data_IF_625431435022
#
_entry.id   IF_625431435022
#
_cell.length_a   1.000
_cell.length_b   1.000
_cell.length_c   1.000
_cell.angle_alpha   90.00
_cell.angle_beta   90.00
_cell.angle_gamma   90.00
#
_symmetry.space_group_name_H-M   'P 1'
#
loop_
_entity.id
_entity.type
_entity.pdbx_description
1 polymer ?
#
# COMPACT_ATOMS: atom_id res chain seq x y z
N UNK A 1 -0.91 14.08 25.87
CA UNK A 1 -1.83 13.94 25.34
C UNK A 1 -1.60 12.73 24.73
N UNK A 2 -2.09 11.45 25.25
CA UNK A 2 -1.81 10.13 24.86
C UNK A 2 -2.11 9.69 22.96
N UNK A 3 -1.45 9.65 22.77
CA UNK A 3 -1.16 9.00 21.25
C UNK A 3 -2.40 8.22 21.19
N UNK A 4 -3.62 8.58 20.17
CA UNK A 4 -4.84 7.64 19.70
C UNK A 4 -4.71 6.70 18.93
N UNK A 5 -3.22 6.43 18.35
CA UNK A 5 -3.53 5.29 17.60
C UNK A 5 -3.75 3.96 18.13
N UNK A 6 -4.83 3.57 17.89
CA UNK A 6 -5.22 2.49 19.49
C UNK A 6 -4.71 0.94 18.88
N UNK A 7 -3.83 1.31 17.44
CA UNK A 7 -3.08 -0.26 17.02
C UNK A 7 -1.66 0.09 16.98
N UNK A 8 -0.98 -0.90 17.37
CA UNK A 8 0.14 -0.66 16.85
C UNK A 8 0.61 -1.28 15.79
N UNK A 9 1.44 -0.66 14.56
CA UNK A 9 1.79 -0.90 13.29
C UNK A 9 1.71 -2.00 13.07
N UNK A 10 2.23 -3.28 14.14
CA UNK A 10 2.24 -4.40 13.70
C UNK A 10 0.63 -5.06 13.87
N UNK A 11 -0.31 -4.50 14.93
CA UNK A 11 -1.54 -5.49 15.01
C UNK A 11 -2.20 -5.27 13.62
N UNK A 12 -2.15 -3.70 12.98
CA UNK A 12 -2.75 -3.01 12.34
C UNK A 12 -2.46 -3.96 10.72
N UNK A 13 -0.98 -4.40 10.49
CA UNK A 13 -0.35 -5.10 9.06
C UNK A 13 -0.71 -6.59 9.73
N UNK A 14 -1.50 -7.01 10.51
CA UNK A 14 -1.86 -8.50 11.28
C UNK A 14 -3.19 -8.22 10.46
N UNK A 15 -3.87 -7.15 10.63
CA UNK A 15 -5.70 -6.97 10.27
C UNK A 15 -5.44 -6.98 8.83
N UNK A 16 -4.34 -6.39 8.03
CA UNK A 16 -4.64 -6.10 6.83
C UNK A 16 -4.45 -7.64 6.13
N UNK A 17 -3.78 -8.53 6.54
CA UNK A 17 -3.21 -9.58 6.36
C UNK A 17 -4.37 -10.15 5.57
N UNK A 18 -5.50 -10.41 6.86
CA UNK A 18 -6.78 -11.44 6.94
C UNK A 18 -7.74 -11.26 5.23
N UNK A 19 -7.36 -9.37 4.84
CA UNK A 19 -8.04 -9.35 4.28
C UNK A 19 -7.77 -8.44 2.72
N UNK A 20 -6.68 -8.52 2.74
CA UNK A 20 -5.66 -7.26 1.24
C UNK A 20 -6.26 -8.52 0.12
N UNK A 21 -5.69 -9.29 0.30
CA UNK A 21 -6.02 -10.32 -1.01
C UNK A 21 -7.52 -10.11 -1.30
N UNK A 22 -8.34 -10.32 -0.93
CA UNK A 22 -9.98 -10.59 -1.58
C UNK A 22 -10.25 -8.56 -1.60
N UNK A 23 -10.04 -7.98 -0.42
CA UNK A 23 -10.25 -6.28 -0.75
C UNK A 23 -9.81 -5.44 -1.92
N UNK A 24 -8.16 -6.34 -2.35
CA UNK A 24 -7.56 -5.78 -3.78
C UNK A 24 -8.43 -6.29 -4.84
N UNK A 25 -8.41 -7.18 -4.78
CA UNK A 25 -10.06 -8.05 -6.17
C UNK A 25 -11.16 -7.39 -5.90
N UNK A 26 -11.31 -6.73 -5.29
CA UNK A 26 -12.52 -6.00 -4.48
C UNK A 26 -12.56 -4.62 -5.01
N UNK A 27 -11.31 -4.58 -5.73
CA UNK A 27 -11.14 -2.75 -6.20
C UNK A 27 -10.81 -1.99 -4.61
N UNK A 28 -10.57 -2.46 -3.58
CA UNK A 28 -10.54 -1.85 -2.50
C UNK A 28 -8.82 -1.32 -2.36
N UNK A 29 -8.79 -0.23 -2.19
CA UNK A 29 -7.35 0.25 -2.14
C UNK A 29 -6.31 -0.15 -0.99
N UNK A 30 -5.51 0.08 -0.88
CA UNK A 30 -4.54 -0.87 0.65
C UNK A 30 -4.79 0.66 1.63
N UNK A 31 -4.72 1.99 1.29
CA UNK A 31 -5.49 2.75 1.93
C UNK A 31 -6.75 3.07 2.75
N UNK A 32 -7.63 2.71 1.73
CA UNK A 32 -9.28 2.40 2.10
C UNK A 32 -9.19 1.12 2.92
N UNK A 33 -7.98 0.17 2.71
CA UNK A 33 -8.78 -0.85 3.88
C UNK A 33 -8.01 -0.43 5.42
N UNK A 34 -6.67 -0.12 5.18
CA UNK A 34 -6.25 0.49 6.49
C UNK A 34 -7.03 1.49 7.42
N UNK A 35 -7.78 2.52 6.58
CA UNK A 35 -8.57 3.67 6.95
C UNK A 35 -10.10 2.52 7.82
N UNK A 36 -10.54 1.60 6.75
CA UNK A 36 -11.54 0.52 7.12
C UNK A 36 -11.31 0.09 9.05
N UNK A 37 -10.18 -0.48 8.68
CA UNK A 37 -9.60 -1.43 9.89
C UNK A 37 -9.38 -0.47 11.09
N UNK A 38 -8.83 0.75 11.02
CA UNK A 38 -8.23 1.63 11.94
C UNK A 38 -10.14 2.12 12.26
N UNK A 39 -10.68 3.06 11.92
CA UNK A 39 -12.40 3.15 11.90
C UNK A 39 -12.94 2.05 12.68
N UNK A 40 -13.26 0.94 12.31
CA UNK A 40 -13.78 -0.09 13.10
C UNK A 40 -13.30 -0.55 14.47
N UNK A 41 -12.21 -0.86 14.58
CA UNK A 41 -11.27 -0.99 15.46
C UNK A 41 -11.61 -0.12 16.53
N UNK A 42 -11.15 1.61 16.10
CA UNK A 42 -11.53 2.72 17.37
C UNK A 42 -12.85 2.65 17.86
N UNK A 43 -14.05 2.56 17.19
CA UNK A 43 -15.26 2.83 17.80
C UNK A 43 -15.83 1.54 17.94
N UNK A 44 -15.39 0.06 17.54
CA UNK A 44 -16.03 -0.86 18.41
C UNK A 44 -15.18 -1.57 19.37
N UNK A 45 -13.69 -1.50 19.73
CA UNK A 45 -12.82 -1.54 20.71
C UNK A 45 -12.47 -3.15 20.44
N UNK A 46 -13.14 -3.66 19.03
CA UNK A 46 -12.72 -5.04 18.73
C UNK A 46 -11.00 -5.15 18.40
N UNK A 47 -10.28 -6.63 18.88
CA UNK A 47 -9.35 -6.49 18.50
C UNK A 47 -8.84 -5.91 16.42
N UNK A 48 -7.68 -5.93 16.24
CA UNK A 48 -7.85 -5.53 14.45
C UNK A 48 -7.89 -7.01 13.82
N UNK A 49 -7.47 -7.98 14.44
CA UNK A 49 -7.33 -8.98 13.37
C UNK A 49 -8.70 -9.55 13.47
N UNK A 50 -9.80 -9.01 14.51
CA UNK A 50 -10.56 -9.27 14.35
C UNK A 50 -11.77 -8.76 13.39
N UNK A 51 -11.34 -7.18 13.36
CA UNK A 51 -11.83 -6.43 12.50
C UNK A 51 -11.51 -7.03 10.94
N UNK A 52 -10.18 -7.49 10.35
CA UNK A 52 -9.73 -7.82 9.46
C UNK A 52 -10.20 -9.00 9.20
N UNK A 53 -10.76 -10.07 10.28
CA UNK A 53 -11.42 -10.91 9.62
C UNK A 53 -12.85 -10.50 9.41
N UNK A 54 -13.78 -9.91 9.71
CA UNK A 54 -14.93 -9.65 9.49
C UNK A 54 -15.02 -8.85 8.60
N UNK A 55 -13.91 -7.16 8.03
CA UNK A 55 -13.91 -7.43 6.59
C UNK A 55 -13.97 -8.39 5.54
N UNK A 56 -13.30 -9.33 5.30
CA UNK A 56 -12.57 -10.13 4.77
C UNK A 56 -13.95 -11.06 4.51
N UNK A 57 -14.62 -11.17 5.58
CA UNK A 57 -16.09 -12.08 5.69
C UNK A 57 -17.15 -11.16 4.41
N UNK A 58 -17.06 -9.58 4.59
CA UNK A 58 -17.72 -8.73 4.34
C UNK A 58 -17.83 -8.93 2.65
N UNK A 59 -16.40 -8.82 2.24
CA UNK A 59 -15.81 -8.70 0.74
C UNK A 59 -16.34 -10.07 -0.06
N UNK A 60 -16.19 -10.99 0.92
CA UNK A 60 -16.23 -12.43 0.05
C UNK A 60 -17.83 -12.42 -0.25
N UNK A 61 -18.60 -11.75 0.69
CA UNK A 61 -20.07 -11.81 0.45
C UNK A 61 -20.51 -10.97 -0.75
N UNK A 62 -19.75 -9.78 -0.47
CA UNK A 62 -20.41 -8.84 -1.71
C UNK A 62 -19.52 -9.43 -3.17
N UNK A 63 -18.45 -10.24 -2.76
CA UNK A 63 -17.68 -10.66 -4.15
C UNK A 63 -18.76 -12.07 -4.80
N UNK A 64 -19.58 -12.83 -3.97
CA UNK A 64 -20.30 -13.78 -3.88
C UNK A 64 -21.87 -12.85 -4.48
N UNK A 65 -22.35 -12.20 -4.31
CA UNK A 65 -23.23 -11.41 -4.76
C UNK A 65 -22.73 -10.90 -6.14
N UNK A 66 -21.87 -10.44 -6.58
CA UNK A 66 -21.24 -9.96 -7.88
C UNK A 66 -20.79 -10.81 -8.53
N UNK A 67 -20.55 -12.10 -8.27
CA UNK A 67 -20.05 -13.47 -8.80
C UNK A 67 -21.59 -13.82 -9.46
N UNK A 68 -22.58 -13.86 -8.90
CA UNK A 68 -24.24 -14.70 -9.12
C UNK A 68 -23.96 -15.97 -9.00
N UNK A 69 -23.13 -16.04 -7.97
CA UNK A 69 -23.27 -17.62 -7.24
C UNK A 69 -24.43 -17.98 -7.21
N UNK A 70 -24.97 -19.48 -7.05
CA UNK A 70 -26.05 -19.96 -6.89
C UNK A 70 -25.99 -19.87 -5.19
N UNK A 71 -24.81 -19.93 -4.15
CA UNK A 71 -25.06 -19.66 -2.53
C UNK A 71 -25.08 -17.90 -2.18
N UNK A 72 -24.94 -17.10 -3.21
CA UNK A 72 -25.39 -15.75 -2.89
C UNK A 72 -26.95 -15.68 -2.40
N UNK A 73 -26.66 -15.57 -1.11
CA UNK A 73 -28.16 -15.66 -0.18
C UNK A 73 -29.02 -13.90 -1.25
N UNK A 74 -28.67 -12.87 -1.54
CA UNK A 74 -28.85 -11.38 -2.57
C UNK A 74 -28.69 -12.04 -3.71
N UNK A 75 -29.57 -12.26 -5.01
CA UNK A 75 -28.93 -11.74 -6.48
C UNK A 75 -28.41 -10.81 -6.90
N UNK A 76 -27.86 -10.65 -8.05
CA UNK A 76 -26.81 -9.49 -8.34
C UNK A 76 -28.05 -7.96 -8.94
N UNK A 77 -29.00 -8.89 -9.47
CA UNK A 77 -29.93 -8.15 -9.89
C UNK A 77 -30.89 -7.18 -8.43
N UNK A 78 -31.32 -8.18 -7.07
CA UNK A 78 -31.87 -7.76 -6.40
C UNK A 78 -30.71 -6.40 -5.74
N UNK A 79 -29.23 -6.93 -5.58
CA UNK A 79 -28.55 -6.01 -5.25
C UNK A 79 -28.40 -4.53 -6.01
N UNK A 80 -28.25 -4.73 -6.90
CA UNK A 80 -28.14 -3.86 -7.91
C UNK A 80 -29.27 -2.76 -7.81
N UNK A 81 -30.46 -3.22 -8.33
CA UNK A 81 -32.23 -2.68 -7.87
C UNK A 81 -31.94 -2.01 -6.49
N UNK A 82 -31.68 -2.51 -5.36
CA UNK A 82 -31.67 -1.63 -4.18
C UNK A 82 -30.56 -1.35 -3.89
N UNK A 83 -29.53 -0.66 -4.52
CA UNK A 83 -28.38 0.31 -4.14
C UNK A 83 -29.44 1.58 -5.28
N UNK A 84 -29.87 1.46 -6.52
CA UNK A 84 -30.20 2.60 -7.42
C UNK A 84 -31.49 2.57 -6.76
N UNK A 85 -32.36 2.18 -6.03
CA UNK A 85 -33.32 2.65 -5.22
C UNK A 85 -33.00 3.78 -3.63
N UNK A 86 -31.41 3.68 -3.95
CA UNK A 86 -30.69 4.48 -2.63
C UNK A 86 -29.69 5.35 -3.41
N UNK A 87 -30.01 5.45 -4.54
CA UNK A 87 -29.69 6.71 -5.48
C UNK A 87 -27.76 6.19 -5.39
N UNK A 88 -27.28 4.80 -5.49
CA UNK A 88 -26.18 4.30 -5.39
C UNK A 88 -26.20 3.79 -6.67
N UNK A 89 -24.88 3.95 -7.77
CA UNK A 89 -24.62 3.26 -8.66
C UNK A 89 -23.58 2.38 -8.44
N UNK A 90 -23.98 1.09 -8.30
CA UNK A 90 -23.02 -0.27 -8.74
C UNK A 90 -22.80 -0.25 -10.05
N UNK A 91 -22.98 0.56 -10.79
CA UNK A 91 -22.53 -0.02 -12.16
C UNK A 91 -22.00 0.81 -13.03
N UNK A 92 -21.05 0.99 -13.60
CA UNK A 92 -20.74 1.94 -14.80
C UNK A 92 -21.51 2.48 -16.12
N UNK A 93 -21.00 3.35 -16.43
CA UNK A 93 -21.31 4.01 -17.83
C UNK A 93 -21.67 2.51 -18.70
N UNK A 94 -20.77 1.73 -18.54
CA UNK A 94 -20.64 0.56 -19.47
C UNK A 94 -21.58 -0.84 -19.02
N UNK A 95 -22.03 -0.89 -17.97
CA UNK A 95 -23.01 -1.94 -17.46
C UNK A 95 -21.58 -2.66 -16.60
N UNK A 96 -21.22 -2.53 -16.64
CA UNK A 96 -19.71 -3.44 -15.32
C UNK A 96 -19.82 -3.05 -14.02
N UNK A 97 -19.58 -3.82 -13.50
CA UNK A 97 -19.56 -4.04 -11.69
C UNK A 97 -18.37 -2.61 -11.65
N UNK A 98 -18.65 -1.75 -10.75
CA UNK A 98 -17.71 -0.36 -10.37
C UNK A 98 -16.93 -1.36 -9.13
N UNK A 99 -15.44 -1.04 -8.63
CA UNK A 99 -15.23 -1.01 -7.92
C UNK A 99 -15.38 -0.66 -6.40
N UNK A 100 -15.41 -2.02 -5.69
CA UNK A 100 -16.29 -1.98 -4.25
C UNK A 100 -15.90 -0.72 -3.32
N UNK A 101 -14.60 -0.06 -3.45
CA UNK A 101 -14.06 0.80 -2.67
C UNK A 101 -14.83 1.62 -3.07
N UNK A 102 -15.01 2.36 -4.29
CA UNK A 102 -15.75 3.42 -4.72
C UNK A 102 -17.13 3.48 -4.67
N UNK A 103 -17.70 2.14 -4.39
CA UNK A 103 -19.21 1.99 -4.23
C UNK A 103 -19.58 2.07 -2.52
N UNK A 104 -18.62 1.64 -1.83
CA UNK A 104 -18.05 2.23 -0.04
C UNK A 104 -18.28 3.74 -0.11
N UNK A 105 -17.40 4.21 -1.01
CA UNK A 105 -17.54 5.52 -0.32
C UNK A 105 -18.62 6.57 -0.69
N UNK A 106 -19.31 5.80 -2.19
CA UNK A 106 -20.69 6.89 -2.57
C UNK A 106 -21.60 6.45 -1.21
N UNK A 107 -22.25 5.20 -0.51
CA UNK A 107 -22.73 4.66 0.53
C UNK A 107 -22.25 5.66 1.80
N UNK A 108 -20.85 5.87 2.06
CA UNK A 108 -20.90 6.56 3.34
C UNK A 108 -21.32 7.81 3.23
N UNK A 109 -20.86 8.70 2.12
CA UNK A 109 -21.34 10.18 1.53
C UNK A 109 -22.91 10.29 1.90
N UNK A 110 -23.55 9.46 1.29
CA UNK A 110 -25.18 9.09 1.48
C UNK A 110 -25.49 8.57 3.20
N UNK A 111 -24.70 7.90 3.57
CA UNK A 111 -25.10 7.19 4.74
C UNK A 111 -25.91 7.84 5.53
N UNK A 112 -25.83 9.13 6.49
CA UNK A 112 -26.65 10.42 6.73
C UNK A 112 -27.75 10.90 6.24
N UNK A 113 -27.95 10.66 5.27
CA UNK A 113 -29.31 10.90 4.55
C UNK A 113 -30.42 9.74 4.65
N UNK A 114 -29.77 8.42 4.68
CA UNK A 114 -31.10 7.52 4.81
C UNK A 114 -31.07 6.75 5.94
N UNK A 115 -32.76 6.72 5.66
CA UNK A 115 -33.18 6.07 7.24
C UNK A 115 -32.96 5.01 7.80
N UNK A 116 -33.44 4.79 9.14
CA UNK A 116 -32.50 3.89 9.71
C UNK A 116 -32.73 2.06 9.32
N UNK A 117 -33.86 1.93 8.64
CA UNK A 117 -34.50 1.12 7.89
C UNK A 117 -33.77 1.19 6.96
N UNK A 118 -33.29 1.72 5.74
CA UNK A 118 -32.30 1.72 4.67
C UNK A 118 -31.23 1.12 5.22
N UNK A 119 -30.58 2.17 5.84
CA UNK A 119 -29.26 1.72 6.84
C UNK A 119 -29.09 0.42 7.05
N UNK A 120 -29.71 -0.58 7.84
CA UNK A 120 -30.19 -2.17 7.98
C UNK A 120 -29.77 -2.76 7.00
N UNK A 121 -30.81 -2.53 5.92
CA UNK A 121 -31.02 -3.12 5.06
C UNK A 121 -29.93 -3.03 3.78
N UNK A 122 -28.99 -2.11 3.94
CA UNK A 122 -27.98 -2.41 3.53
C UNK A 122 -26.62 -2.98 3.83
N UNK A 123 -27.11 -2.88 5.31
CA UNK A 123 -25.52 -3.13 5.92
C UNK A 123 -25.84 -4.50 6.24
N UNK A 124 -27.14 -5.23 6.20
CA UNK A 124 -27.19 -6.61 6.34
C UNK A 124 -27.25 -7.48 4.80
N UNK A 125 -27.24 -6.64 3.99
CA UNK A 125 -27.28 -6.89 2.45
C UNK A 125 -25.75 -7.29 2.08
N UNK A 126 -24.93 -6.40 2.28
CA UNK A 126 -23.53 -6.67 2.53
C UNK A 126 -22.90 -7.54 2.51
N UNK A 127 -23.19 -7.22 4.60
CA UNK A 127 -22.20 -7.96 5.41
C UNK A 127 -22.74 -9.15 6.07
N UNK A 128 -24.14 -9.57 5.91
CA UNK A 128 -24.89 -10.49 6.54
C UNK A 128 -24.86 -10.13 7.90
N UNK A 129 -25.79 -11.24 8.33
CA UNK A 129 -26.38 -10.67 9.44
C UNK A 129 -25.23 -10.37 10.76
N UNK A 130 -24.03 -11.28 10.45
CA UNK A 130 -23.01 -11.75 11.69
C UNK A 130 -22.26 -10.35 11.46
N UNK A 131 -21.67 -9.56 10.27
CA UNK A 131 -20.78 -8.57 10.56
C UNK A 131 -21.62 -7.38 10.10
N UNK A 132 -22.67 -6.88 9.95
CA UNK A 132 -23.17 -5.81 9.79
C UNK A 132 -23.06 -4.60 10.99
N UNK A 133 -23.18 -5.13 12.51
CA UNK A 133 -22.61 -4.19 12.75
C UNK A 133 -21.30 -3.51 12.92
N UNK A 134 -20.58 -4.57 11.97
CA UNK A 134 -18.93 -3.46 11.78
C UNK A 134 -19.29 -2.76 10.71
N UNK A 135 -19.78 -3.16 9.54
CA UNK A 135 -20.31 -2.29 8.33
C UNK A 135 -21.11 -0.79 8.85
N UNK A 136 -21.92 -0.94 9.64
CA UNK A 136 -22.76 0.13 10.62
C UNK A 136 -21.82 1.19 11.33
N UNK A 137 -20.81 0.53 12.32
CA UNK A 137 -20.07 0.95 12.90
C UNK A 137 -18.98 1.86 11.64
N UNK A 138 -18.39 1.32 10.76
CA UNK A 138 -17.91 1.90 9.76
C UNK A 138 -18.58 3.44 9.03
N UNK A 139 -19.76 3.24 8.91
CA UNK A 139 -20.40 4.12 8.01
C UNK A 139 -20.93 5.05 8.98
N UNK A 140 -21.73 5.30 10.13
CA UNK A 140 -21.62 6.12 10.74
C UNK A 140 -20.65 6.49 11.90
N UNK A 141 -19.57 6.15 11.24
CA UNK A 141 -18.21 7.03 11.72
C UNK A 141 -17.41 6.99 10.50
N UNK A 142 -18.24 7.81 9.69
CA UNK A 142 -17.73 8.35 8.30
C UNK A 142 -16.80 9.16 8.41
N UNK A 143 -16.89 10.39 9.15
CA UNK A 143 -16.10 11.30 9.24
C UNK A 143 -14.38 11.12 10.12
N UNK A 144 -14.61 10.16 10.88
CA UNK A 144 -13.44 9.09 11.17
C UNK A 144 -12.76 8.59 9.98
N UNK A 145 -13.52 7.59 9.34
CA UNK A 145 -12.72 7.05 8.11
C UNK A 145 -12.00 7.87 6.91
N UNK A 146 -13.23 9.22 6.56
CA UNK A 146 -12.18 9.99 5.78
C UNK A 146 -11.22 10.66 6.27
N UNK A 147 -10.75 10.72 7.87
CA UNK A 147 -9.82 11.32 8.55
C UNK A 147 -8.49 10.12 8.38
N UNK A 148 -9.05 9.29 8.78
CA UNK A 148 -7.72 7.97 8.88
C UNK A 148 -7.62 7.48 7.37
N UNK A 149 -8.17 8.12 6.46
CA UNK A 149 -8.05 7.45 4.59
C UNK A 149 -6.75 8.93 4.28
N UNK A 150 -7.11 9.92 4.42
CA UNK A 150 -6.29 11.02 4.49
C UNK A 150 -5.24 10.94 5.08
N UNK A 151 -5.30 10.57 6.41
CA UNK A 151 -3.74 10.47 7.12
C UNK A 151 -2.89 9.36 6.44
N UNK A 152 -3.69 8.21 6.18
CA UNK A 152 -3.02 7.25 5.19
C UNK A 152 -2.41 7.23 3.59
N UNK A 153 -2.99 8.42 3.15
CA UNK A 153 -2.53 9.12 1.75
C UNK A 153 -1.83 9.91 1.84
N UNK A 154 -1.52 10.72 3.11
CA UNK A 154 -0.08 12.01 3.36
C UNK A 154 0.54 11.17 3.67
N UNK A 155 0.57 9.34 4.43
CA UNK A 155 1.94 9.02 4.73
C UNK A 155 2.19 8.60 3.56
N UNK A 156 1.78 8.30 2.58
CA UNK A 156 2.12 7.60 1.71
C UNK A 156 2.98 8.52 0.75
N UNK A 157 2.03 10.09 0.22
CA UNK A 157 2.76 10.92 -0.03
C UNK A 157 4.89 10.99 0.40
N UNK A 158 4.58 11.59 1.25
CA UNK A 158 5.58 11.77 2.14
C UNK A 158 6.86 10.72 1.89
N UNK A 159 6.61 9.13 1.89
CA UNK A 159 7.02 8.39 2.10
C UNK A 159 7.26 7.75 0.22
N UNK A 160 6.62 8.17 -0.40
CA UNK A 160 7.11 8.50 -2.07
C UNK A 160 7.92 9.83 -2.09
N UNK A 161 7.90 11.00 -1.80
CA UNK A 161 9.30 12.05 -1.55
C UNK A 161 9.89 11.74 -1.20
N UNK A 162 10.28 10.99 0.18
CA UNK A 162 11.32 10.35 1.13
C UNK A 162 12.03 9.39 -0.08
N UNK A 163 11.47 8.25 -0.87
CA UNK A 163 11.70 7.25 -1.95
C UNK A 163 12.79 8.41 -2.82
N UNK A 164 11.81 9.04 -3.33
CA UNK A 164 12.41 9.73 -4.52
C UNK A 164 13.52 10.50 -4.18
N UNK A 165 13.54 11.64 -3.39
CA UNK A 165 14.90 12.16 -2.61
C UNK A 165 15.91 10.90 -2.45
N UNK A 166 15.60 9.61 -2.07
CA UNK A 166 16.38 8.64 -1.67
C UNK A 166 17.13 8.19 -2.88
N UNK A 167 15.95 7.52 -3.85
CA UNK A 167 16.70 7.38 -5.11
C UNK A 167 17.89 8.10 -6.37
N UNK A 168 17.57 9.79 -6.14
CA UNK A 168 17.99 10.75 -6.68
C UNK A 168 19.65 10.55 -6.39
N UNK A 169 19.21 10.57 -4.72
CA UNK A 169 20.69 10.46 -4.19
C UNK A 169 21.75 9.24 -4.51
N UNK A 170 21.09 8.02 -4.48
CA UNK A 170 21.82 6.81 -4.86
C UNK A 170 22.53 6.97 -6.85
N UNK A 171 21.23 7.49 -7.06
CA UNK A 171 21.50 7.77 -8.50
C UNK A 171 22.88 8.55 -9.32
N UNK A 172 22.95 9.76 -7.92
CA UNK A 172 24.01 10.56 -8.11
C UNK A 172 25.28 9.86 -7.49
N UNK A 173 25.35 9.16 -6.55
CA UNK A 173 26.27 8.62 -5.69
C UNK A 173 27.24 7.09 -7.06
N UNK A 174 26.08 6.72 -7.84
CA UNK A 174 26.30 5.73 -8.98
C UNK A 174 27.10 6.77 -10.28
N UNK A 175 26.70 7.48 -10.35
CA UNK A 175 27.29 8.24 -11.45
C UNK A 175 28.87 8.70 -10.70
N UNK A 176 29.20 9.29 -9.49
CA UNK A 176 30.06 9.83 -9.01
C UNK A 176 31.32 8.36 -9.40
N UNK A 177 30.43 7.13 -8.98
CA UNK A 177 31.50 6.15 -8.54
C UNK A 177 31.95 5.52 -10.32
N UNK A 178 30.60 5.96 -11.46
CA UNK A 178 31.43 5.99 -12.53
C UNK A 178 32.02 6.93 -13.42
N UNK A 179 32.25 7.67 -12.98
CA UNK A 179 32.77 8.56 -12.80
C UNK A 179 34.47 8.76 -12.27
N UNK A 180 34.50 7.99 -11.53
CA UNK A 180 35.79 7.35 -10.54
C UNK A 180 36.12 6.36 -11.35
N UNK A 181 35.73 6.00 -11.52
CA UNK A 181 36.03 4.64 -12.52
C UNK A 181 36.39 4.90 -13.85
N UNK A 182 35.96 5.41 -14.29
CA UNK A 182 36.64 6.19 -16.07
C UNK A 182 37.83 6.60 -15.93
N UNK A 183 37.86 7.91 -14.70
CA UNK A 183 39.65 8.38 -14.33
C UNK A 183 40.26 6.99 -13.60
N UNK A 184 39.92 6.38 -13.23
CA UNK A 184 40.76 4.80 -12.72
C UNK A 184 41.26 4.39 -14.03
N UNK A 185 40.75 4.01 -15.16
CA UNK A 185 40.75 3.21 -16.27
C UNK A 185 41.91 4.30 -17.14
N UNK A 186 41.65 5.77 -16.68
CA UNK A 186 42.35 6.63 -17.64
C UNK A 186 44.02 6.61 -17.12
N UNK A 187 44.01 6.91 -15.84
CA UNK A 187 45.34 6.90 -15.15
C UNK A 187 45.80 5.72 -15.45
N UNK A 188 45.57 4.19 -15.26
CA UNK A 188 46.04 2.55 -15.98
C UNK A 188 46.47 3.12 -17.35
N UNK A 189 46.02 3.82 -18.15
CA UNK A 189 46.57 4.50 -19.13
C UNK A 189 47.64 4.99 -19.49
N UNK A 190 47.59 5.74 -18.87
CA UNK A 190 49.10 7.04 -18.66
C UNK A 190 50.33 6.35 -17.73
N UNK A 191 50.84 6.00 -18.44
CA UNK A 191 52.25 5.42 -17.25
C UNK A 191 52.97 6.29 -16.54
N UNK A 192 53.02 7.42 -16.46
CA UNK A 192 53.90 8.54 -15.48
C UNK A 192 52.48 8.97 -14.64
N UNK A 193 51.50 8.49 -13.71
CA UNK A 193 50.94 9.07 -12.69
C UNK A 193 50.62 8.44 -11.48
N UNK A 194 52.02 7.30 -10.45
CA UNK A 194 51.38 6.31 -9.62
C UNK A 194 50.94 7.36 -8.30
N UNK A 195 51.06 8.66 -8.44
CA UNK A 195 50.50 9.64 -7.55
C UNK A 195 48.96 10.10 -7.65
N UNK A 196 48.86 9.52 -8.77
CA UNK A 196 47.08 10.20 -9.36
C UNK A 196 45.73 8.82 -9.19
N UNK A 197 47.18 7.55 -8.72
CA UNK A 197 46.35 6.05 -8.47
C UNK A 197 45.89 5.90 -7.08
N UNK A 198 46.39 6.80 -5.93
CA UNK A 198 46.59 7.33 -4.76
C UNK A 198 45.15 7.63 -4.34
N UNK A 199 44.83 9.40 -4.75
CA UNK A 199 43.78 9.93 -4.85
C UNK A 199 42.68 9.50 -5.20
N UNK A 200 42.62 8.88 -6.62
CA UNK A 200 41.85 7.95 -7.25
C UNK A 200 41.09 6.98 -6.20
N UNK A 201 42.19 6.05 -5.81
CA UNK A 201 41.43 4.80 -4.79
C UNK A 201 40.71 5.19 -3.70
N UNK A 202 41.58 6.49 -3.10
CA UNK A 202 40.48 7.19 -2.12
C UNK A 202 39.68 7.95 -2.05
N UNK A 203 39.47 8.35 -2.95
CA UNK A 203 38.12 8.03 -3.89
C UNK A 203 37.14 7.71 -4.00
N UNK A 204 37.43 6.69 -4.51
CA UNK A 204 37.04 5.41 -5.17
C UNK A 204 36.01 4.87 -3.50
N UNK A 205 37.25 4.67 -2.58
CA UNK A 205 37.04 3.98 -1.21
C UNK A 205 35.54 4.86 -0.85
N UNK A 206 35.81 6.58 -0.62
CA UNK A 206 35.06 7.53 -0.10
C UNK A 206 33.96 7.29 -0.36
N UNK A 207 33.19 7.07 -1.74
CA UNK A 207 32.35 7.34 -2.50
C UNK A 207 31.48 5.99 -2.56
N UNK A 208 32.47 4.53 -2.09
CA UNK A 208 31.88 3.51 -1.60
C UNK A 208 30.95 3.44 -0.43
N UNK A 209 32.21 3.87 0.66
CA UNK A 209 31.86 3.81 2.28
C UNK A 209 30.50 4.94 1.95
N UNK A 210 30.14 6.02 1.44
CA UNK A 210 28.91 6.50 1.57
C UNK A 210 28.02 6.04 0.78
N UNK A 211 27.66 5.44 0.10
CA UNK A 211 27.06 4.15 -0.92
C UNK A 211 26.42 3.30 0.21
N UNK A 212 27.44 2.48 0.87
CA UNK A 212 27.60 1.40 1.87
C UNK A 212 26.45 2.31 3.11
N UNK A 213 26.66 3.06 3.40
CA UNK A 213 26.23 4.02 4.16
C UNK A 213 24.68 4.32 4.24
N UNK A 214 24.16 4.86 2.80
CA UNK A 214 22.97 4.91 2.37
C UNK A 214 22.06 3.91 2.58
N UNK A 215 22.81 2.75 1.73
CA UNK A 215 22.06 1.86 1.48
C UNK A 215 21.51 0.89 2.52
N UNK A 216 22.13 1.74 3.60
CA UNK A 216 21.30 1.25 5.25
C UNK A 216 22.64 -0.52 5.92
N UNK A 217 23.94 -0.09 5.29
CA UNK A 217 25.11 -0.42 6.09
C UNK A 217 24.81 -1.88 6.84
N UNK A 218 24.26 -2.59 5.74
CA UNK A 218 23.85 -4.37 6.53
C UNK A 218 24.44 -5.38 5.08
N UNK A 219 24.81 -6.38 5.91
CA UNK A 219 25.83 -7.54 5.26
C UNK A 219 25.39 -7.57 3.43
N UNK A 220 24.13 -7.53 3.22
CA UNK A 220 23.31 -7.72 1.89
C UNK A 220 24.21 -6.59 0.92
N UNK A 221 24.46 -5.68 1.22
CA UNK A 221 24.75 -4.79 0.28
C UNK A 221 26.30 -4.76 -0.10
N UNK A 222 27.18 -5.93 0.75
CA UNK A 222 28.52 -5.95 0.37
C UNK A 222 28.28 -7.22 -0.44
N UNK A 223 27.56 -8.17 -0.38
CA UNK A 223 26.96 -9.21 -1.51
C UNK A 223 26.44 -8.47 -2.88
N UNK A 224 25.64 -7.60 -2.85
CA UNK A 224 25.54 -6.96 -4.04
C UNK A 224 26.39 -6.17 -4.60
N UNK A 225 27.34 -5.75 -4.07
CA UNK A 225 28.54 -4.98 -4.41
C UNK A 225 29.24 -5.80 -4.80
N UNK A 226 29.74 -6.77 -4.51
CA UNK A 226 30.80 -8.27 -5.15
C UNK A 226 29.87 -8.63 -6.29
N UNK A 227 28.92 -8.78 -6.31
CA UNK A 227 27.89 -9.09 -7.43
C UNK A 227 28.51 -8.12 -9.01
N UNK A 228 28.23 -6.47 -8.76
CA UNK A 228 28.50 -5.75 -9.53
C UNK A 228 29.93 -5.44 -9.57
N UNK A 229 30.88 -5.81 -8.92
CA UNK A 229 32.22 -5.86 -8.94
C UNK A 229 33.04 -6.90 -10.07
N UNK A 230 32.35 -8.01 -10.01
CA UNK A 230 32.15 -9.31 -10.17
C UNK A 230 31.74 -8.89 -12.26
N UNK A 231 30.45 -8.91 -12.33
CA UNK A 231 30.30 -8.04 -13.45
C UNK A 231 30.93 -7.13 -14.29
N UNK A 232 31.34 -6.27 -13.66
CA UNK A 232 32.11 -5.11 -14.14
C UNK A 232 33.27 -5.58 -14.80
N UNK A 233 34.37 -6.26 -13.64
CA UNK A 233 35.30 -6.40 -14.03
C UNK A 233 35.51 -7.53 -14.72
N UNK A 234 34.68 -8.35 -14.69
CA UNK A 234 34.72 -9.69 -15.96
C UNK A 234 34.64 -9.43 -17.69
N UNK A 235 34.01 -8.34 -17.39
CA UNK A 235 33.82 -7.37 -19.07
C UNK A 235 35.38 -7.49 -19.49
N UNK A 236 36.01 -7.42 -18.88
CA UNK A 236 37.24 -5.87 -19.16
C UNK A 236 38.83 -7.08 -19.12
N UNK A 237 38.31 -8.36 -18.76
CA UNK A 237 39.82 -9.33 -18.75
C UNK A 237 39.71 -10.40 -19.50
N UNK A 238 38.15 -10.15 -20.72
CA UNK A 238 38.35 -10.99 -21.97
C UNK A 238 38.79 -10.52 -22.95
N UNK A 239 39.57 -9.36 -23.13
CA UNK A 239 40.17 -8.35 -24.24
C UNK A 239 41.42 -8.77 -23.86
#
# INVERSE_FOLDING_TARGET
MADTSASDMSELATAMSKSASIANNMGVTIDQLAAQIATITQVTRQAPETTGNALKTIYARINDIKAGTDDAEVSLGNYTGKMAELGIDVLDANGELRDTGDVMTEIGEKWGSMTREQQIYLAQTMAGQRQMNNLIALFDNWDTYTKELNTSLAANDELNEKNDIYMDSLKAHLNELTAAQEGLIQAFSDTDSFKGLVDIGTNFLNIFTQLVDAIGGGGNALLSFGAILTRVFSKNIAT
#
